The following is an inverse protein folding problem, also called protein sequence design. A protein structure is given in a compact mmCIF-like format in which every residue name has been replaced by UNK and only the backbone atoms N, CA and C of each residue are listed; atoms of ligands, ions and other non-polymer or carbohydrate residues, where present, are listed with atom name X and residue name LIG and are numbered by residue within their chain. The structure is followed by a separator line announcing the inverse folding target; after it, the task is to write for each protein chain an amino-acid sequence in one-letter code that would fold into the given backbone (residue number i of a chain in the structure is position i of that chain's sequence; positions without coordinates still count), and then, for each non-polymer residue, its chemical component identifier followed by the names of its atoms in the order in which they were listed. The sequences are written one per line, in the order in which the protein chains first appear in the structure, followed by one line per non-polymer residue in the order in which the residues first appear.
data_IF_656535858517
#
_entry.id   IF_656535858517
#
_cell.length_a   1.000
_cell.length_b   1.000
_cell.length_c   1.000
_cell.angle_alpha   90.00
_cell.angle_beta   90.00
_cell.angle_gamma   90.00
#
_symmetry.space_group_name_H-M   'P 1'
#
loop_
_entity.id
_entity.type
_entity.pdbx_description
1 polymer ?
#
# COMPACT_ATOMS: atom_id res chain seq x y z
N UNK A 1 -2.98 25.11 -26.03
CA UNK A 1 -3.24 23.97 -26.31
C UNK A 1 -2.40 23.14 -27.01
N UNK A 2 -1.58 22.16 -26.17
CA UNK A 2 -0.40 21.62 -26.54
C UNK A 2 -0.96 20.02 -27.39
N UNK A 3 -0.41 19.90 -28.27
CA UNK A 3 0.50 18.78 -28.95
C UNK A 3 0.10 17.40 -28.42
N UNK A 4 -0.89 16.97 -29.57
CA UNK A 4 -1.01 15.66 -29.97
C UNK A 4 -0.20 15.26 -31.49
N UNK A 5 0.58 14.42 -29.85
CA UNK A 5 1.85 13.67 -30.34
C UNK A 5 0.89 12.33 -31.21
N UNK A 6 1.05 12.55 -32.23
CA UNK A 6 1.11 11.44 -33.47
C UNK A 6 1.95 10.44 -33.11
N UNK A 7 1.66 9.50 -31.52
CA UNK A 7 2.31 8.12 -31.73
C UNK A 7 2.13 7.05 -32.54
N UNK A 8 2.55 7.03 -33.49
CA UNK A 8 2.31 6.10 -34.48
C UNK A 8 3.12 5.01 -33.91
N UNK A 9 2.09 4.47 -32.98
CA UNK A 9 2.95 3.14 -32.12
C UNK A 9 3.26 1.77 -33.05
N UNK A 10 4.34 1.57 -33.37
CA UNK A 10 4.38 0.05 -34.06
C UNK A 10 4.29 -1.34 -33.05
N UNK A 11 3.26 -1.36 -33.54
CA UNK A 11 2.51 -2.71 -33.00
C UNK A 11 3.57 -3.69 -33.28
N UNK A 12 3.65 -3.58 -34.42
CA UNK A 12 4.91 -5.00 -34.12
C UNK A 12 6.12 -5.36 -33.63
N UNK A 13 6.59 -4.25 -32.85
CA UNK A 13 7.66 -3.70 -32.31
C UNK A 13 7.37 -4.39 -30.91
N UNK A 14 6.14 -3.78 -30.37
CA UNK A 14 5.54 -4.66 -28.92
C UNK A 14 5.30 -5.64 -28.71
N UNK A 15 4.49 -6.15 -30.15
CA UNK A 15 4.82 -7.98 -30.05
C UNK A 15 5.83 -8.57 -29.78
N UNK A 16 6.94 -8.16 -30.90
CA UNK A 16 8.42 -8.93 -30.77
C UNK A 16 8.82 -9.12 -29.20
N UNK A 17 8.95 -7.36 -28.85
CA UNK A 17 9.06 -7.57 -27.41
C UNK A 17 8.42 -8.40 -26.25
N UNK A 18 7.16 -8.57 -26.38
CA UNK A 18 6.50 -9.82 -25.38
C UNK A 18 6.84 -11.09 -25.49
N UNK A 19 7.03 -11.25 -27.21
CA UNK A 19 7.18 -12.74 -27.51
C UNK A 19 8.76 -12.97 -27.14
N UNK A 20 9.75 -12.02 -27.11
CA UNK A 20 11.13 -11.90 -26.72
C UNK A 20 11.09 -12.53 -25.20
N UNK A 21 10.13 -12.30 -24.21
CA UNK A 21 9.77 -11.96 -23.35
C UNK A 21 9.35 -13.57 -22.46
N UNK A 22 8.88 -14.25 -23.74
CA UNK A 22 8.47 -15.83 -23.37
C UNK A 22 6.94 -15.89 -23.31
N UNK A 23 6.16 -14.90 -23.83
CA UNK A 23 4.73 -15.15 -24.03
C UNK A 23 4.11 -15.56 -24.91
N UNK A 24 3.29 -16.55 -24.62
CA UNK A 24 2.47 -17.25 -25.85
C UNK A 24 1.63 -16.15 -26.85
N UNK A 25 1.30 -16.38 -28.13
CA UNK A 25 0.95 -15.08 -29.01
C UNK A 25 -0.91 -15.36 -28.52
N UNK A 26 -1.42 -15.98 -28.07
CA UNK A 26 -2.67 -15.93 -27.32
C UNK A 26 -2.72 -14.93 -26.09
N UNK A 27 -1.39 -14.92 -25.07
CA UNK A 27 -1.41 -13.80 -24.16
C UNK A 27 -1.09 -12.71 -24.60
N UNK A 28 0.16 -12.32 -26.03
CA UNK A 28 0.13 -11.53 -26.14
C UNK A 28 -1.03 -10.45 -27.15
N UNK A 29 -1.91 -11.47 -27.16
CA UNK A 29 -3.35 -10.83 -27.98
C UNK A 29 -4.16 -10.19 -27.12
N UNK A 30 -4.31 -10.88 -25.55
CA UNK A 30 -5.02 -10.36 -24.87
C UNK A 30 -4.13 -8.71 -24.22
N UNK A 31 -3.20 -8.91 -24.02
CA UNK A 31 -2.38 -7.99 -23.39
C UNK A 31 -2.23 -6.55 -24.40
N UNK A 32 -2.02 -7.13 -25.98
CA UNK A 32 -2.77 -5.78 -26.65
C UNK A 32 -3.88 -5.56 -26.82
N UNK A 33 -4.85 -6.44 -26.83
CA UNK A 33 -6.06 -5.76 -26.92
C UNK A 33 -6.35 -5.22 -25.36
N UNK A 34 -5.85 -5.28 -24.24
CA UNK A 34 -5.87 -4.42 -23.08
C UNK A 34 -4.80 -3.39 -23.77
N UNK A 35 -4.47 -3.40 -23.91
CA UNK A 35 -3.78 -2.05 -24.21
C UNK A 35 -4.37 -1.23 -25.48
N UNK A 36 -5.66 -1.63 -25.76
CA UNK A 36 -6.74 -0.78 -26.61
C UNK A 36 -6.18 -1.00 -27.95
N UNK A 37 -5.92 -1.80 -28.51
CA UNK A 37 -5.12 -2.22 -30.00
C UNK A 37 -6.65 -2.95 -30.25
N UNK A 38 -6.89 -2.95 -31.97
CA UNK A 38 -8.36 -3.77 -32.13
C UNK A 38 -7.40 -5.28 -32.68
N UNK A 39 -7.97 -6.55 -32.64
CA UNK A 39 -7.76 -7.56 -33.02
C UNK A 39 -7.05 -7.86 -33.80
N UNK A 40 -7.88 -7.36 -34.87
CA UNK A 40 -7.54 -7.86 -36.65
C UNK A 40 -6.45 -6.78 -36.79
N UNK A 41 -5.51 -6.17 -36.55
CA UNK A 41 -4.70 -5.64 -36.20
C UNK A 41 -3.49 -6.05 -35.48
N UNK A 42 -4.10 -6.74 -34.65
CA UNK A 42 -2.60 -7.60 -33.49
C UNK A 42 -2.56 -8.96 -34.17
N UNK A 43 -3.47 -9.24 -34.90
CA UNK A 43 -3.04 -10.89 -35.56
C UNK A 43 -2.75 -10.60 -36.90
N UNK A 44 -2.89 -9.33 -37.94
CA UNK A 44 -2.44 -9.08 -38.62
C UNK A 44 -0.75 -9.08 -38.42
N UNK A 45 -0.50 -8.43 -37.33
CA UNK A 45 1.03 -8.10 -37.13
C UNK A 45 1.35 -8.81 -36.54
N UNK A 46 1.23 -9.98 -36.11
CA UNK A 46 1.70 -11.35 -35.64
C UNK A 46 2.01 -12.33 -36.45
N UNK A 47 1.00 -12.29 -37.33
CA UNK A 47 0.98 -13.27 -38.77
C UNK A 47 2.02 -12.57 -39.66
N UNK A 48 2.34 -11.51 -39.39
CA UNK A 48 3.78 -11.01 -40.28
C UNK A 48 5.03 -11.24 -39.91
N UNK A 49 5.01 -11.19 -38.23
CA UNK A 49 6.30 -11.19 -37.54
C UNK A 49 6.68 -12.86 -37.28
N UNK A 50 5.46 -13.55 -37.50
CA UNK A 50 6.13 -14.73 -37.65
C UNK A 50 6.42 -15.69 -39.31
N UNK A 51 6.16 -14.54 -40.16
CA UNK A 51 6.81 -14.68 -41.69
C UNK A 51 8.35 -14.23 -41.19
N UNK A 52 9.26 -14.91 -41.12
CA UNK A 52 10.85 -14.43 -41.11
C UNK A 52 11.16 -13.52 -42.19
N UNK A 53 12.07 -13.08 -42.18
CA UNK A 53 12.90 -11.83 -42.56
C UNK A 53 12.40 -12.05 -44.23
N UNK A 54 11.90 -10.66 -45.01
CA UNK A 54 11.58 -10.43 -46.13
C UNK A 54 12.62 -11.25 -47.13
N UNK A 55 12.02 -12.12 -48.02
CA UNK A 55 12.53 -12.39 -49.03
C UNK A 55 12.98 -11.19 -50.47
N UNK A 56 14.05 -11.27 -50.77
CA UNK A 56 14.41 -9.57 -51.64
C UNK A 56 13.23 -10.17 -52.81
N UNK A 57 12.59 -9.75 -53.07
CA UNK A 57 12.28 -9.03 -55.19
C UNK A 57 12.73 -10.47 -56.08
N UNK A 58 11.66 -11.10 -56.43
CA UNK A 58 12.17 -11.20 -57.94
C UNK A 58 11.66 -13.02 -57.96
N UNK A 59 10.70 -13.12 -58.80
CA UNK A 59 10.36 -14.48 -60.32
C UNK A 59 8.84 -14.51 -60.14
N UNK A 60 8.18 -14.71 -61.17
CA UNK A 60 7.37 -14.21 -62.24
C UNK A 60 6.34 -14.88 -62.50
N UNK A 61 4.93 -14.65 -62.77
CA UNK A 61 4.07 -15.42 -62.98
C UNK A 61 4.22 -16.30 -64.31
N UNK A 62 4.36 -17.47 -64.20
CA UNK A 62 4.39 -18.59 -65.06
C UNK A 62 2.88 -19.22 -65.20
N UNK A 63 2.25 -18.75 -66.42
CA UNK A 63 1.17 -19.45 -67.42
C UNK A 63 1.65 -20.05 -68.05
N UNK A 64 0.65 -21.51 -67.80
CA UNK A 64 0.52 -22.54 -68.35
C UNK A 64 -0.27 -22.59 -69.01
N UNK A 65 -0.50 -23.16 -70.42
CA UNK A 65 -1.26 -23.27 -71.55
C UNK A 65 -2.21 -24.54 -70.91
N UNK A 66 -3.32 -23.66 -71.47
CA UNK A 66 -4.55 -24.54 -71.89
C UNK A 66 -4.30 -25.90 -72.72
N UNK A 67 -4.70 -26.96 -72.22
CA UNK A 67 -5.18 -28.11 -72.58
C UNK A 67 -5.99 -29.21 -72.21
N UNK A 68 -7.53 -29.32 -72.84
CA UNK A 68 -8.31 -30.40 -72.90
C UNK A 68 -9.61 -30.56 -71.69
N UNK A 69 -10.50 -30.62 -72.36
CA UNK A 69 -11.89 -30.50 -72.02
C UNK A 69 -11.98 -31.84 -71.10
N UNK A 70 -13.06 -31.56 -70.37
CA UNK A 70 -13.91 -32.65 -69.36
C UNK A 70 -15.12 -32.24 -69.16
N UNK A 71 -16.49 -32.77 -69.14
CA UNK A 71 -17.34 -32.02 -69.25
C UNK A 71 -17.86 -32.19 -67.64
N UNK A 72 -18.54 -31.24 -67.41
CA UNK A 72 -18.89 -30.46 -66.05
C UNK A 72 -20.18 -31.20 -65.71
N UNK A 73 -20.22 -32.17 -64.23
CA UNK A 73 -21.04 -32.38 -63.63
C UNK A 73 -22.09 -31.20 -62.91
N UNK A 74 -23.40 -31.22 -63.33
CA UNK A 74 -24.31 -30.69 -62.83
C UNK A 74 -24.53 -30.34 -61.88
N UNK A 75 -24.15 -29.28 -60.98
CA UNK A 75 -24.60 -28.32 -59.43
C UNK A 75 -25.98 -29.13 -59.37
N UNK A 76 -26.47 -30.22 -58.36
CA UNK A 76 -27.54 -30.15 -57.46
C UNK A 76 -27.21 -29.11 -56.50
N UNK A 77 -28.17 -28.11 -56.13
CA UNK A 77 -28.03 -27.51 -55.44
C UNK A 77 -28.82 -28.17 -54.22
N UNK A 78 -27.92 -28.95 -53.70
CA UNK A 78 -28.57 -29.41 -52.03
C UNK A 78 -28.18 -28.01 -51.13
N UNK A 79 -29.41 -27.64 -50.98
CA UNK A 79 -30.12 -26.80 -49.97
C UNK A 79 -29.69 -27.26 -48.82
N UNK A 80 -29.32 -27.94 -48.19
CA UNK A 80 -29.00 -28.45 -46.82
C UNK A 80 -28.88 -26.74 -45.81
N UNK A 81 -29.92 -26.45 -45.36
CA UNK A 81 -29.77 -25.38 -44.40
C UNK A 81 -28.65 -26.05 -43.10
N UNK A 82 -28.08 -25.01 -42.47
CA UNK A 82 -27.11 -25.27 -40.89
C UNK A 82 -27.75 -25.43 -40.20
N UNK A 83 -28.25 -26.43 -39.72
CA UNK A 83 -28.88 -26.72 -38.52
C UNK A 83 -27.86 -27.12 -37.59
N UNK A 84 -26.79 -26.94 -37.82
CA UNK A 84 -25.76 -27.52 -37.01
C UNK A 84 -25.31 -25.39 -36.01
N UNK A 85 -25.68 -25.13 -36.25
CA UNK A 85 -25.34 -23.51 -35.25
C UNK A 85 -26.07 -23.57 -33.97
N UNK A 86 -26.90 -24.51 -34.34
CA UNK A 86 -28.09 -23.92 -32.80
C UNK A 86 -27.40 -25.12 -31.38
N UNK A 87 -27.04 -26.26 -32.19
CA UNK A 87 -26.77 -27.23 -31.29
C UNK A 87 -24.75 -26.63 -30.63
N UNK A 88 -24.21 -25.59 -31.60
CA UNK A 88 -23.18 -25.11 -31.15
C UNK A 88 -23.32 -23.86 -29.55
N UNK A 89 -24.50 -23.13 -30.16
CA UNK A 89 -25.27 -21.77 -29.25
C UNK A 89 -25.45 -22.76 -27.85
N UNK A 90 -26.12 -23.92 -27.84
CA UNK A 90 -26.58 -24.16 -26.41
C UNK A 90 -25.17 -24.96 -25.87
N UNK A 91 -24.48 -25.49 -26.36
CA UNK A 91 -23.18 -25.75 -25.73
C UNK A 91 -21.82 -24.80 -25.29
N UNK A 92 -22.10 -23.10 -25.88
CA UNK A 92 -21.37 -22.32 -25.63
C UNK A 92 -22.58 -21.49 -24.63
N UNK A 93 -23.69 -21.59 -24.29
CA UNK A 93 -24.66 -21.07 -23.63
C UNK A 93 -24.05 -21.96 -22.12
N UNK A 94 -24.14 -22.98 -22.14
CA UNK A 94 -23.99 -24.16 -21.12
C UNK A 94 -22.75 -24.19 -20.45
N UNK A 95 -21.17 -23.49 -21.36
CA UNK A 95 -20.28 -23.20 -20.99
C UNK A 95 -20.48 -21.36 -20.29
N UNK A 96 -20.62 -21.08 -20.72
CA UNK A 96 -20.99 -19.27 -20.01
C UNK A 96 -21.40 -19.38 -18.86
N UNK A 97 -22.57 -20.10 -18.74
CA UNK A 97 -23.18 -20.61 -17.67
C UNK A 97 -22.61 -20.59 -16.54
N UNK A 98 -22.16 -22.13 -16.98
CA UNK A 98 -20.92 -22.24 -15.33
C UNK A 98 -19.86 -21.15 -15.11
N UNK A 99 -19.30 -20.89 -15.92
CA UNK A 99 -18.18 -19.63 -16.24
C UNK A 99 -18.92 -18.82 -15.52
N UNK A 100 -19.84 -18.79 -15.92
CA UNK A 100 -20.63 -17.13 -14.67
C UNK A 100 -20.78 -17.72 -13.62
N UNK A 101 -21.30 -18.74 -13.03
CA UNK A 101 -21.70 -19.29 -11.86
C UNK A 101 -20.32 -19.44 -10.62
N UNK A 102 -19.45 -19.98 -11.54
CA UNK A 102 -17.88 -20.11 -10.97
C UNK A 102 -17.68 -18.90 -10.47
N UNK A 103 -17.51 -17.91 -11.60
CA UNK A 103 -16.66 -16.71 -11.03
C UNK A 103 -18.00 -15.57 -9.76
N UNK A 104 -19.62 -15.94 -9.96
CA UNK A 104 -20.23 -15.14 -8.75
C UNK A 104 -19.81 -16.07 -7.69
N UNK A 105 -19.85 -17.45 -7.83
CA UNK A 105 -18.83 -17.75 -6.50
C UNK A 105 -18.22 -17.32 -5.66
N UNK A 106 -16.88 -17.11 -6.47
CA UNK A 106 -15.71 -16.44 -6.55
C UNK A 106 -15.63 -15.35 -6.12
N UNK A 107 -16.75 -14.47 -6.51
CA UNK A 107 -17.09 -13.11 -6.00
C UNK A 107 -17.58 -12.74 -4.87
N UNK A 108 -18.74 -14.11 -4.62
CA UNK A 108 -18.96 -14.32 -3.51
C UNK A 108 -18.43 -14.30 -2.26
N UNK A 109 -17.44 -15.06 -2.71
CA UNK A 109 -16.63 -15.65 -1.70
C UNK A 109 -15.63 -14.25 -1.48
N UNK A 110 -15.08 -13.31 -2.01
CA UNK A 110 -13.80 -12.37 -1.59
C UNK A 110 -14.59 -11.61 -1.13
N UNK A 111 -15.96 -10.97 -1.42
CA UNK A 111 -16.90 -10.39 -0.71
C UNK A 111 -16.76 -10.45 0.97
N UNK A 112 -17.26 -11.79 0.98
CA UNK A 112 -17.86 -12.30 2.30
C UNK A 112 -15.99 -12.11 2.81
N UNK A 113 -15.02 -11.85 2.27
CA UNK A 113 -13.79 -11.94 3.05
C UNK A 113 -13.47 -10.94 3.17
N UNK A 114 -14.20 -10.04 2.83
CA UNK A 114 -13.69 -8.28 2.65
C UNK A 114 -15.04 -7.76 3.85
N UNK A 115 -15.99 -8.54 3.74
CA UNK A 115 -16.85 -8.21 5.60
C UNK A 115 -16.34 -8.60 6.53
N UNK A 116 -15.60 -9.86 6.33
CA UNK A 116 -15.29 -10.31 7.58
C UNK A 116 -13.70 -9.27 8.29
N UNK A 117 -13.01 -8.70 7.41
CA UNK A 117 -12.06 -7.50 7.08
C UNK A 117 -12.90 -6.40 7.59
N UNK A 118 -13.79 -6.03 7.23
CA UNK A 118 -14.47 -4.33 7.64
C UNK A 118 -14.33 -4.94 9.16
N UNK A 119 -15.46 -6.07 9.54
CA UNK A 119 -15.87 -6.08 10.86
C UNK A 119 -14.54 -6.33 11.81
N UNK A 120 -13.38 -6.91 11.35
CA UNK A 120 -12.57 -7.17 12.24
C UNK A 120 -11.78 -5.79 12.44
N UNK A 121 -11.52 -4.92 11.26
CA UNK A 121 -11.21 -3.16 11.24
C UNK A 121 -12.27 -2.39 12.22
N UNK A 122 -13.45 -2.95 12.02
CA UNK A 122 -14.63 -1.89 12.93
C UNK A 122 -14.07 -2.57 14.14
N UNK A 123 -14.13 -3.37 14.95
CA UNK A 123 -13.50 -3.81 16.13
C UNK A 123 -12.31 -3.54 16.36
N UNK A 124 -10.90 -3.57 15.58
CA UNK A 124 -9.96 -2.77 16.51
C UNK A 124 -10.30 -1.07 16.10
N UNK A 125 -11.07 -0.68 15.12
CA UNK A 125 -11.11 0.71 15.32
C UNK A 125 -11.78 1.17 16.64
N UNK A 126 -12.83 0.56 17.18
CA UNK A 126 -13.61 0.69 18.64
C UNK A 126 -12.90 0.39 19.83
N UNK A 127 -11.89 -0.48 19.89
CA UNK A 127 -10.72 -0.77 21.05
C UNK A 127 -9.98 0.51 21.07
N UNK A 128 -9.31 0.88 19.84
CA UNK A 128 -8.26 2.09 19.37
C UNK A 128 -8.77 3.32 20.09
N UNK A 129 -10.27 3.79 19.58
CA UNK A 129 -10.93 4.38 20.29
C UNK A 129 -11.01 4.78 21.74
N UNK A 130 -11.27 3.33 22.56
CA UNK A 130 -11.71 3.44 23.86
C UNK A 130 -10.12 3.50 24.57
N UNK A 131 -9.65 3.37 23.82
CA UNK A 131 -7.81 3.20 24.39
C UNK A 131 -7.56 4.77 24.81
N UNK A 132 -7.53 5.17 23.60
CA UNK A 132 -7.15 6.62 23.33
C UNK A 132 -7.95 7.60 24.41
N UNK A 133 -9.52 7.39 24.59
CA UNK A 133 -10.20 7.53 25.25
C UNK A 133 -9.40 7.05 27.49
N UNK A 134 -9.56 6.17 27.64
CA UNK A 134 -8.73 5.78 28.75
C UNK A 134 -7.75 6.47 28.92
N UNK A 135 -6.75 6.32 27.67
CA UNK A 135 -5.42 7.51 27.79
C UNK A 135 -5.57 8.53 28.50
N UNK A 136 -6.53 9.08 27.91
CA UNK A 136 -6.63 10.52 28.36
C UNK A 136 -7.20 10.78 29.30
N UNK A 137 -7.87 10.06 30.23
CA UNK A 137 -8.16 9.95 31.09
C UNK A 137 -7.07 9.79 32.09
N UNK A 138 -6.26 8.82 32.10
CA UNK A 138 -5.40 8.15 32.60
C UNK A 138 -4.38 9.75 33.41
N UNK A 139 -4.45 10.00 31.67
CA UNK A 139 -3.60 11.53 31.41
C UNK A 139 -3.67 13.07 32.12
N UNK A 140 -5.21 12.64 32.58
CA UNK A 140 -5.58 14.28 33.03
C UNK A 140 -5.66 13.31 34.50
N UNK A 141 -5.61 12.33 35.33
CA UNK A 141 -5.84 12.05 36.52
C UNK A 141 -3.83 12.29 36.90
N UNK A 142 -3.18 11.79 36.04
CA UNK A 142 -1.62 12.21 35.90
C UNK A 142 -0.95 13.58 36.48
N UNK A 143 -2.20 14.20 35.77
CA UNK A 143 -1.36 16.03 35.64
C UNK A 143 -2.16 16.02 36.54
N UNK A 144 -3.45 16.38 36.85
CA UNK A 144 -3.98 16.56 38.55
C UNK A 144 -3.16 15.85 39.48
N UNK A 145 -2.49 14.90 39.43
CA UNK A 145 -1.65 14.25 40.75
C UNK A 145 -0.27 14.92 40.52
N UNK A 146 0.42 15.30 39.52
CA UNK A 146 1.74 15.83 39.35
C UNK A 146 1.56 17.48 39.58
N UNK A 147 0.79 18.14 39.33
CA UNK A 147 0.43 19.66 40.01
C UNK A 147 0.28 19.33 41.09
N UNK A 148 -0.60 18.49 41.68
CA UNK A 148 -0.61 18.49 43.36
C UNK A 148 0.85 18.28 44.28
N UNK A 149 1.35 17.53 43.50
CA UNK A 149 2.91 17.40 44.21
C UNK A 149 3.68 18.10 44.35
N UNK A 150 3.78 19.27 43.26
CA UNK A 150 4.53 20.31 42.71
C UNK A 150 3.99 21.11 43.58
N UNK A 151 2.76 21.64 43.76
CA UNK A 151 1.88 22.43 45.03
C UNK A 151 2.34 22.24 45.98
N UNK A 152 2.25 20.55 46.66
CA UNK A 152 2.85 20.24 47.76
C UNK A 152 4.80 20.56 48.27
N UNK A 153 5.07 20.56 47.01
CA UNK A 153 6.52 20.61 46.88
C UNK A 153 6.98 22.27 47.37
N UNK A 154 6.39 22.87 46.68
CA UNK A 154 6.60 24.32 46.82
C UNK A 154 5.93 24.93 48.07
N UNK A 155 5.16 24.48 48.60
CA UNK A 155 5.10 24.63 49.79
C UNK A 155 5.72 24.42 50.72
N UNK A 156 6.32 23.11 50.72
CA UNK A 156 6.95 22.51 51.87
C UNK A 156 8.72 23.43 51.52
N UNK A 157 8.69 23.68 49.95
CA UNK A 157 10.05 24.35 50.23
C UNK A 157 10.39 25.99 50.54
N UNK A 158 8.92 26.51 50.62
CA UNK A 158 8.55 27.70 51.62
C UNK A 158 8.87 27.58 53.09
N UNK A 159 8.15 26.70 53.21
CA UNK A 159 8.52 26.07 54.82
C UNK A 159 9.65 25.97 55.65
N UNK A 160 10.14 25.24 54.51
CA UNK A 160 11.52 25.12 55.11
C UNK A 160 12.57 26.21 54.59
N UNK A 161 12.61 26.84 53.42
CA UNK A 161 12.73 28.91 53.93
C UNK A 161 12.92 29.85 54.38
N UNK A 162 11.72 29.17 55.48
CA UNK A 162 10.99 29.93 56.91
C UNK A 162 11.65 29.25 58.15
N UNK A 163 11.98 27.62 58.01
CA UNK A 163 12.99 27.25 58.89
C UNK A 163 14.16 28.18 58.88
N UNK A 164 14.73 27.91 57.77
CA UNK A 164 16.24 27.80 57.18
C UNK A 164 16.39 29.32 57.76
N UNK A 165 15.41 30.55 57.25
CA UNK A 165 15.75 32.04 57.51
C UNK A 165 15.66 31.99 59.36
N UNK A 166 14.88 31.54 60.24
CA UNK A 166 15.03 31.41 61.18
C UNK A 166 16.35 31.00 62.22
N UNK A 167 16.37 29.99 61.78
CA UNK A 167 17.84 28.99 62.20
C UNK A 167 19.14 29.95 61.47
N UNK A 168 19.20 30.31 60.78
CA UNK A 168 20.03 31.68 60.29
C UNK A 168 19.99 33.52 61.30
N UNK A 169 18.60 33.69 61.50
CA UNK A 169 18.24 34.30 62.51
C UNK A 169 19.35 33.79 64.51
N UNK A 170 19.11 32.81 64.82
CA UNK A 170 19.50 31.91 65.23
C UNK A 170 20.79 31.81 65.92
N UNK A 171 21.44 31.47 64.50
CA UNK A 171 23.16 31.66 64.18
C UNK A 171 23.91 32.94 64.63
N UNK A 172 23.13 34.24 63.94
CA UNK A 172 23.52 35.17 64.23
C UNK A 172 23.23 35.73 65.31
N UNK A 173 22.86 35.22 66.32
CA UNK A 173 22.38 36.02 67.92
C UNK A 173 23.31 34.93 68.64
N UNK A 174 23.72 33.64 68.38
CA UNK A 174 24.18 32.34 68.93
C UNK A 174 25.80 32.62 68.99
N UNK A 175 26.36 33.06 67.51
CA UNK A 175 27.59 32.64 67.02
C UNK A 175 28.60 33.93 67.91
N UNK A 176 28.48 35.25 68.20
CA UNK A 176 28.69 36.09 68.64
C UNK A 176 28.92 35.92 70.63
N UNK A 177 27.83 35.65 70.44
CA UNK A 177 27.77 34.89 71.99
C UNK A 177 29.12 33.87 72.33
N UNK A 178 29.04 32.59 71.70
CA UNK A 178 30.27 31.87 71.83
C UNK A 178 31.36 32.11 71.32
N UNK A 179 31.74 33.46 70.94
CA UNK A 179 32.63 34.14 70.38
C UNK A 179 33.01 34.70 71.76
N UNK A 180 32.55 35.29 72.48
CA UNK A 180 32.79 36.06 73.21
C UNK A 180 32.92 35.30 74.56
N UNK A 181 32.09 34.33 74.71
CA UNK A 181 32.15 33.15 76.14
C UNK A 181 33.55 32.79 76.29
N UNK A 182 33.92 32.14 74.70
CA UNK A 182 35.42 31.40 74.39
C UNK A 182 36.59 32.35 74.92
N UNK A 183 36.26 33.87 74.65
CA UNK A 183 37.32 34.57 74.25
C UNK A 183 37.65 35.00 76.20
N UNK A 184 36.64 34.74 76.87
CA UNK A 184 36.37 35.07 78.13
C UNK A 184 36.94 34.02 78.93
N UNK A 185 36.71 32.58 78.57
CA UNK A 185 37.46 31.71 79.33
C UNK A 185 38.72 31.37 78.79
N UNK A 186 39.24 31.62 77.77
CA UNK A 186 40.49 32.19 76.83
C UNK A 186 41.13 32.94 78.13
N UNK A 187 40.90 34.09 78.72
CA UNK A 187 41.32 35.36 79.34
C UNK A 187 41.19 34.55 81.06
N UNK A 188 40.61 33.98 81.43
CA UNK A 188 40.64 33.04 82.45
C UNK A 188 41.57 32.34 82.75
N UNK A 189 41.08 31.29 81.76
CA UNK A 189 42.91 30.39 81.62
C UNK A 189 43.94 31.15 81.67
N UNK A 190 44.43 32.14 80.98
CA UNK A 190 45.66 32.88 81.18
C UNK A 190 46.01 33.80 81.87
N UNK A 191 44.73 34.14 82.69
CA UNK A 191 45.19 34.49 84.38
C UNK A 191 45.29 33.40 85.06
N UNK A 192 44.61 32.56 84.97
CA UNK A 192 45.50 31.31 86.38
C UNK A 192 46.69 30.89 86.13
N UNK A 193 46.94 30.55 84.37
CA UNK A 193 48.54 30.24 83.58
C UNK A 193 49.65 31.11 84.44
N UNK A 194 48.97 32.36 84.59
CA UNK A 194 50.31 33.15 85.06
C UNK A 194 50.68 33.68 86.46
N UNK A 195 49.56 32.81 87.44
CA UNK A 195 49.99 32.71 88.84
C UNK A 195 50.42 31.83 88.80
#
# INVERSE_FOLDING_TARGET
MALFAQQNVNIGSDIMQLRDSGMEDSEVMAEMTRRGYRPDQVSAALAQSDQGPPIPEGMPSSSYPDVGGYPSPQMEASSSAPQENLASYDRIAEIAENIIDEKWEQLISEVKKIIEWKEKVEEKQRQLTNDVQKLKEDFKVLHQGVLGKLDDYDARMRDVGTELGAVGKVFKDVIPEFVENVKELSHLTGKMRKK
#
